data_IF_651202352384
#
_entry.id   IF_651202352384
#
_cell.length_a   1.000
_cell.length_b   1.000
_cell.length_c   1.000
_cell.angle_alpha   90.00
_cell.angle_beta   90.00
_cell.angle_gamma   90.00
#
_symmetry.space_group_name_H-M   'P 1'
#
loop_
_entity.id
_entity.type
_entity.pdbx_description
1 polymer ?
#
# COMPACT_ATOMS: atom_id res chain seq x y z
N UNK A 1 1.89 1.24 15.51
CA UNK A 1 0.68 0.85 15.96
C UNK A 1 -0.34 0.77 14.53
N UNK A 2 -0.29 1.29 13.44
CA UNK A 2 -0.52 0.94 12.36
C UNK A 2 -0.42 -0.51 11.24
N UNK A 3 1.05 -0.91 11.33
CA UNK A 3 1.89 -2.21 10.87
C UNK A 3 0.60 -3.32 11.56
N UNK A 4 1.12 -2.84 12.74
CA UNK A 4 0.26 -4.13 13.68
C UNK A 4 -0.77 -4.06 13.51
N UNK A 5 -1.63 -3.16 13.09
CA UNK A 5 -3.23 -3.10 13.38
C UNK A 5 -3.86 -4.03 11.58
N UNK A 6 -3.31 -3.42 11.17
CA UNK A 6 -3.05 -3.99 9.12
C UNK A 6 -2.53 -5.61 9.36
N UNK A 7 -1.92 -6.17 10.02
CA UNK A 7 -1.57 -7.25 10.01
C UNK A 7 -2.46 -8.37 10.62
N UNK A 8 -2.81 -7.93 11.66
CA UNK A 8 -4.26 -8.69 11.78
C UNK A 8 -5.61 -8.71 11.55
N UNK A 9 -5.71 -8.12 10.05
CA UNK A 9 -6.72 -7.99 9.22
C UNK A 9 -6.44 -8.80 8.26
N UNK A 10 -7.49 -9.88 7.94
CA UNK A 10 -7.10 -11.05 6.72
C UNK A 10 -6.98 -10.40 5.64
N UNK A 11 -6.03 -11.03 4.81
CA UNK A 11 -5.31 -10.72 3.95
C UNK A 11 -6.57 -11.55 2.74
N UNK A 12 -7.04 -10.20 1.77
CA UNK A 12 -7.32 -10.99 1.10
C UNK A 12 -7.27 -10.99 -0.66
N UNK A 13 -7.01 -11.89 -1.44
CA UNK A 13 -7.10 -11.84 -3.12
C UNK A 13 -8.32 -11.20 -3.69
N UNK A 14 -8.03 -10.05 -4.30
CA UNK A 14 -8.93 -9.49 -4.93
C UNK A 14 -7.89 -8.61 -6.05
N UNK A 15 -8.71 -8.31 -7.06
CA UNK A 15 -8.38 -6.88 -7.99
C UNK A 15 -8.72 -5.69 -7.41
N UNK A 16 -8.03 -4.73 -7.12
CA UNK A 16 -8.22 -3.44 -6.70
C UNK A 16 -7.85 -2.53 -7.97
N UNK A 17 -8.09 -1.51 -7.99
CA UNK A 17 -8.10 0.20 -8.77
C UNK A 17 -7.62 0.89 -8.05
N UNK A 18 -6.29 1.96 -9.18
CA UNK A 18 -5.99 3.10 -8.24
C UNK A 18 -5.66 4.00 -9.84
N UNK A 19 -6.45 5.47 -9.45
CA UNK A 19 -6.11 6.44 -10.52
C UNK A 19 -5.29 7.46 -10.10
N UNK A 20 -4.27 7.54 -10.49
CA UNK A 20 -3.15 8.52 -10.51
C UNK A 20 -3.39 9.47 -11.73
N UNK A 21 -3.53 11.22 -11.33
CA UNK A 21 -3.73 12.23 -12.42
C UNK A 21 -2.04 12.82 -12.95
N UNK A 22 -1.47 11.54 -13.96
CA UNK A 22 -0.05 11.78 -14.19
C UNK A 22 -0.20 10.81 -15.29
N UNK A 23 0.83 10.89 -15.84
CA UNK A 23 1.20 9.91 -17.33
C UNK A 23 2.53 9.34 -16.56
N UNK A 24 2.32 7.95 -16.68
CA UNK A 24 3.29 6.73 -15.52
C UNK A 24 3.22 5.96 -16.77
N UNK A 25 3.15 6.05 -18.18
CA UNK A 25 3.57 4.89 -19.20
C UNK A 25 4.76 4.48 -18.90
N UNK A 26 5.63 5.51 -18.68
CA UNK A 26 7.11 5.48 -19.34
C UNK A 26 8.22 4.68 -18.16
N UNK A 27 7.07 4.29 -17.17
CA UNK A 27 8.04 3.66 -15.63
C UNK A 27 7.54 2.45 -15.88
N UNK A 28 6.39 2.16 -16.35
CA UNK A 28 6.21 0.83 -15.62
C UNK A 28 5.84 0.01 -17.19
N UNK A 29 6.95 -0.48 -17.42
CA UNK A 29 6.80 -1.54 -18.99
C UNK A 29 6.48 -2.68 -18.63
N UNK A 30 5.86 -3.54 -19.92
CA UNK A 30 5.29 -4.89 -19.90
C UNK A 30 6.42 -5.44 -19.48
N UNK A 31 6.41 -6.73 -18.56
CA UNK A 31 7.33 -7.51 -18.25
C UNK A 31 8.38 -6.88 -16.65
N UNK A 32 8.44 -5.74 -16.75
CA UNK A 32 9.03 -4.97 -15.39
C UNK A 32 8.40 -5.52 -14.23
N UNK A 33 9.02 -6.27 -13.28
CA UNK A 33 9.09 -6.37 -11.79
C UNK A 33 9.22 -5.35 -10.98
N UNK A 34 8.94 -4.75 -10.01
CA UNK A 34 8.94 -3.89 -9.15
C UNK A 34 8.76 -4.23 -7.87
N UNK A 35 9.00 -3.27 -7.32
CA UNK A 35 8.87 -3.01 -5.34
C UNK A 35 7.75 -1.73 -5.08
N UNK A 36 6.86 -2.13 -4.80
CA UNK A 36 6.12 -1.13 -4.52
C UNK A 36 6.18 -0.58 -3.03
N UNK A 37 6.70 0.80 -2.56
CA UNK A 37 7.05 0.87 -1.40
C UNK A 37 6.23 1.34 -0.22
N UNK A 38 5.49 2.25 -0.92
CA UNK A 38 4.56 3.04 -0.50
C UNK A 38 3.28 2.24 0.31
N UNK A 39 2.52 2.85 1.42
CA UNK A 39 0.91 2.38 0.92
C UNK A 39 0.33 3.22 0.39
N UNK A 40 -0.65 2.00 -0.25
CA UNK A 40 -1.68 2.62 -1.26
C UNK A 40 -3.31 2.36 -1.01
N UNK A 41 -3.98 3.05 -1.18
CA UNK A 41 -5.63 3.36 -0.82
C UNK A 41 -6.03 2.79 -2.56
N UNK A 42 -6.47 1.88 -2.40
CA UNK A 42 -7.01 1.23 -3.68
C UNK A 42 -8.81 0.89 -3.31
N UNK A 43 -9.58 0.96 -4.54
CA UNK A 43 -10.79 0.58 -4.43
C UNK A 43 -10.91 -0.86 -5.51
N UNK A 44 -12.57 -1.68 -4.59
CA UNK A 44 -12.60 -2.72 -5.45
C UNK A 44 -13.60 -2.54 -6.52
N UNK A 45 -13.94 -1.43 -6.11
CA UNK A 45 -15.22 -0.39 -7.51
C UNK A 45 -14.45 0.32 -8.25
N UNK A 46 -14.82 0.04 -10.04
CA UNK A 46 -14.39 0.42 -10.76
C UNK A 46 -15.22 2.14 -11.17
N UNK A 47 -16.17 2.28 -10.69
CA UNK A 47 -17.27 2.81 -10.53
C UNK A 47 -16.75 4.27 -10.14
N UNK A 48 -16.14 4.43 -8.69
CA UNK A 48 -15.98 5.22 -7.82
C UNK A 48 -14.42 5.85 -8.48
N UNK A 49 -14.02 5.25 -9.46
CA UNK A 49 -13.11 6.08 -10.27
C UNK A 49 -13.35 6.86 -11.14
N UNK A 50 -14.58 6.85 -11.26
CA UNK A 50 -15.18 8.09 -12.29
C UNK A 50 -15.46 9.53 -11.58
N UNK A 51 -15.00 9.86 -10.67
CA UNK A 51 -14.88 10.60 -9.57
C UNK A 51 -13.66 11.19 -10.17
N UNK A 52 -13.90 12.45 -9.96
CA UNK A 52 -12.45 13.62 -10.31
C UNK A 52 -11.30 13.44 -9.19
N UNK A 53 -11.93 13.23 -7.98
CA UNK A 53 -11.12 13.01 -7.27
C UNK A 53 -9.56 12.23 -7.35
N UNK A 54 -10.56 10.79 -8.05
CA UNK A 54 -9.57 9.37 -8.09
C UNK A 54 -8.86 9.77 -9.53
N UNK A 55 -9.66 9.27 -10.59
CA UNK A 55 -9.02 9.67 -12.06
C UNK A 55 -9.51 10.85 -12.87
N UNK A 56 -11.15 10.74 -12.57
CA UNK A 56 -11.67 11.90 -13.28
C UNK A 56 -11.62 11.47 -14.75
N UNK A 57 -12.19 12.49 -15.82
CA UNK A 57 -12.02 12.38 -17.22
C UNK A 57 -11.26 13.11 -18.13
N UNK A 58 -10.64 13.96 -17.47
CA UNK A 58 -9.96 14.25 -18.38
C UNK A 58 -8.26 14.44 -18.32
N UNK A 59 -7.51 15.20 -18.82
CA UNK A 59 -6.11 15.98 -18.22
C UNK A 59 -5.14 13.82 -19.03
N UNK A 60 -3.51 14.18 -18.17
CA UNK A 60 -3.14 12.93 -18.24
C UNK A 60 -3.18 12.49 -16.87
N UNK A 61 -3.36 10.77 -17.17
CA UNK A 61 -3.80 10.26 -16.11
C UNK A 61 -3.61 8.66 -16.36
N UNK A 62 -3.33 7.62 -15.72
CA UNK A 62 -3.01 7.12 -15.04
C UNK A 62 -4.43 5.83 -14.39
N UNK A 63 -4.44 4.47 -14.98
CA UNK A 63 -5.45 3.76 -13.78
C UNK A 63 -4.04 2.48 -13.90
N UNK A 64 -4.13 2.00 -12.43
CA UNK A 64 -3.62 0.85 -12.36
C UNK A 64 -4.52 -0.11 -11.95
N UNK A 65 -4.70 -1.16 -12.61
CA UNK A 65 -5.68 -2.24 -12.36
C UNK A 65 -4.72 -3.51 -11.66
N UNK A 66 -5.02 -4.04 -10.08
CA UNK A 66 -3.93 -4.40 -9.40
C UNK A 66 -4.85 -5.76 -9.05
N UNK A 67 -4.15 -6.91 -9.66
CA UNK A 67 -4.36 -8.58 -9.34
C UNK A 67 -3.65 -8.27 -7.89
N UNK A 68 -3.94 -8.00 -6.72
CA UNK A 68 -3.47 -8.73 -5.51
C UNK A 68 -3.88 -9.61 -4.42
N UNK A 69 -2.91 -10.31 -3.65
CA UNK A 69 -2.88 -11.83 -2.90
C UNK A 69 -2.99 -11.01 -1.87
N UNK A 70 -2.71 -9.98 -1.33
CA UNK A 70 -2.20 -9.28 0.26
C UNK A 70 -3.19 -8.16 0.23
N UNK A 71 -4.42 -7.82 -0.34
CA UNK A 71 -4.81 -6.37 -0.02
C UNK A 71 -5.21 -6.75 1.45
N UNK A 72 -5.60 -5.32 2.23
CA UNK A 72 -5.94 -5.50 3.52
C UNK A 72 -7.43 -4.82 3.26
N UNK A 73 -8.88 -5.72 2.84
CA UNK A 73 -9.97 -5.09 3.13
C UNK A 73 -9.75 -3.66 4.60
N UNK A 74 -10.28 -2.69 4.64
CA UNK A 74 -10.50 -1.18 5.59
C UNK A 74 -11.99 -1.05 5.45
N UNK A 75 -12.53 -1.47 4.23
CA UNK A 75 -14.25 -0.79 4.19
C UNK A 75 -15.26 -0.86 5.50
N UNK A 76 -14.72 -1.57 6.23
CA UNK A 76 -15.61 -2.38 7.43
C UNK A 76 -15.30 -0.81 8.51
N UNK A 77 -13.63 -0.41 8.15
CA UNK A 77 -13.28 0.55 9.22
C UNK A 77 -13.19 1.98 8.25
N UNK A 78 -13.83 2.30 7.39
CA UNK A 78 -13.52 3.36 6.89
C UNK A 78 -14.71 4.26 6.75
N UNK A 79 -14.77 5.18 6.85
CA UNK A 79 -15.62 6.72 6.88
C UNK A 79 -16.65 6.93 5.79
N UNK A 80 -16.50 6.51 4.81
CA UNK A 80 -17.55 6.03 3.81
C UNK A 80 -17.25 4.12 3.09
N UNK A 81 -17.56 3.43 3.49
CA UNK A 81 -18.28 2.45 3.08
C UNK A 81 -18.69 2.09 1.95
N UNK A 82 -19.15 2.95 0.91
CA UNK A 82 -19.44 2.77 -0.19
C UNK A 82 -18.27 2.68 -1.07
N UNK A 83 -17.37 3.03 -0.62
CA UNK A 83 -15.95 2.87 -1.60
C UNK A 83 -15.31 1.75 -1.57
N UNK A 84 -15.74 0.87 -1.33
CA UNK A 84 -14.88 -0.43 -0.63
C UNK A 84 -13.37 -0.35 -0.75
N UNK A 85 -12.78 -0.01 0.18
CA UNK A 85 -11.56 0.47 0.01
C UNK A 85 -10.56 -0.50 0.45
N UNK A 86 -9.48 -0.49 -0.23
CA UNK A 86 -8.81 -1.62 -0.18
C UNK A 86 -7.24 -1.26 0.26
N UNK A 87 -6.20 -1.19 0.92
CA UNK A 87 -5.42 -1.22 1.77
C UNK A 87 -4.05 -1.68 0.95
N UNK A 88 -3.49 -1.53 0.17
CA UNK A 88 -2.27 -1.97 -0.79
C UNK A 88 -0.75 -1.72 0.44
N UNK A 89 -0.34 -2.59 1.36
CA UNK A 89 0.68 -2.27 1.80
C UNK A 89 2.02 -2.39 1.29
N UNK A 90 3.03 -1.78 1.52
CA UNK A 90 4.01 -1.39 1.46
C UNK A 90 4.83 -2.22 1.09
N UNK A 91 5.86 -1.90 0.49
CA UNK A 91 6.76 -3.36 0.20
C UNK A 91 6.61 -4.36 -0.33
N UNK A 92 5.72 -4.12 -1.47
CA UNK A 92 5.17 -5.75 -1.97
C UNK A 92 5.61 -5.43 -3.55
N UNK A 93 5.94 -6.92 -4.22
CA UNK A 93 6.13 -6.95 -5.55
C UNK A 93 5.22 -7.37 -6.58
N UNK A 94 5.72 -6.05 -7.67
CA UNK A 94 4.38 -6.23 -8.46
C UNK A 94 5.00 -6.60 -10.22
N UNK A 95 4.29 -7.04 -10.77
CA UNK A 95 5.06 -7.52 -12.33
C UNK A 95 3.92 -6.45 -13.19
N UNK A 96 4.13 -6.45 -14.07
CA UNK A 96 3.53 -5.12 -15.11
C UNK A 96 3.18 -6.37 -16.08
N UNK A 97 1.70 -6.98 -16.46
CA UNK A 97 1.52 -7.49 -17.17
C UNK A 97 0.81 -6.98 -18.27
N UNK A 98 0.50 -6.04 -18.49
CA UNK A 98 -0.15 -5.19 -19.91
C UNK A 98 0.30 -4.04 -19.41
N UNK A 99 -0.21 -3.29 -20.69
CA UNK A 99 -0.63 -1.51 -21.03
C UNK A 99 -0.87 -1.53 -22.09
N UNK A 100 -1.96 -0.59 -22.15
CA UNK A 100 -3.19 -0.21 -22.57
C UNK A 100 -3.21 1.65 -22.83
N UNK A 101 -3.36 1.90 -23.77
CA UNK A 101 -4.08 3.51 -23.94
C UNK A 101 -5.58 3.79 -24.91
N UNK A 102 -6.42 2.95 -24.41
CA UNK A 102 -7.73 3.44 -24.38
C UNK A 102 -7.97 4.73 -25.07
N UNK A 103 -7.26 5.50 -24.66
CA UNK A 103 -7.94 7.00 -25.06
C UNK A 103 -6.57 8.13 -24.88
N UNK A 104 -6.96 9.31 -25.86
CA UNK A 104 -5.56 10.59 -25.48
C UNK A 104 -5.54 10.60 -23.98
N UNK A 105 -4.57 10.69 -23.34
CA UNK A 105 -3.87 11.03 -22.06
C UNK A 105 -4.52 10.19 -21.21
N UNK A 106 -5.34 8.91 -21.33
CA UNK A 106 -5.80 7.77 -20.55
C UNK A 106 -4.55 6.58 -20.62
N UNK A 107 -3.72 6.12 -19.79
CA UNK A 107 -3.25 5.04 -19.44
C UNK A 107 -3.61 3.90 -19.03
N UNK A 108 -3.99 2.52 -19.27
CA UNK A 108 -4.16 1.69 -18.27
C UNK A 108 -2.77 0.66 -18.63
N UNK A 109 -2.70 0.82 -16.96
CA UNK A 109 -1.50 -0.42 -16.63
C UNK A 109 -2.02 -1.47 -15.92
N UNK A 110 -1.70 -2.89 -15.82
CA UNK A 110 -1.98 -3.91 -15.58
C UNK A 110 -1.04 -4.43 -14.39
N UNK A 111 -0.90 -4.92 -13.16
CA UNK A 111 -0.32 -5.24 -12.52
C UNK A 111 -0.68 -6.56 -11.29
N UNK A 112 0.23 -7.49 -11.51
CA UNK A 112 0.35 -8.79 -10.63
C UNK A 112 1.18 -8.77 -9.80
N UNK A 113 0.63 -9.12 -8.70
CA UNK A 113 1.26 -9.34 -7.50
C UNK A 113 2.17 -10.52 -7.37
N UNK A 114 3.51 -10.70 -7.03
CA UNK A 114 4.79 -11.65 -7.15
C UNK A 114 4.58 -11.95 -5.49
N UNK A 115 5.46 -13.19 -5.59
CA UNK A 115 6.62 -13.15 -4.26
C UNK A 115 7.82 -12.77 -4.54
N UNK A 116 8.15 -12.10 -3.88
CA UNK A 116 9.65 -11.46 -3.72
C UNK A 116 10.70 -12.51 -3.36
N UNK A 117 11.70 -13.01 -3.93
CA UNK A 117 12.22 -13.74 -3.23
C UNK A 117 13.31 -13.65 -2.02
N UNK A 118 13.13 -12.74 -1.62
CA UNK A 118 13.48 -11.97 0.01
C UNK A 118 12.05 -11.47 0.47
N UNK A 119 11.88 -12.20 1.74
CA UNK A 119 10.89 -11.65 2.72
C UNK A 119 10.84 -9.99 3.17
N UNK A 120 10.35 -8.99 2.33
CA UNK A 120 10.90 -7.53 2.70
C UNK A 120 9.80 -7.26 4.18
N UNK A 121 9.28 -7.55 4.37
CA UNK A 121 8.64 -7.38 6.11
C UNK A 121 8.21 -8.73 6.54
N UNK A 122 9.19 -8.74 7.46
CA UNK A 122 8.54 -9.35 8.37
C UNK A 122 7.61 -9.63 9.45
N UNK A 123 6.68 -10.64 9.87
CA UNK A 123 5.54 -10.60 10.44
C UNK A 123 5.48 -10.36 11.50
N UNK A 124 5.32 -9.29 12.61
CA UNK A 124 4.83 -8.96 13.96
C UNK A 124 4.83 -10.09 14.70
N UNK A 125 5.93 -10.99 15.28
CA UNK A 125 5.90 -12.26 15.85
C UNK A 125 5.70 -12.05 17.25
N UNK A 126 4.52 -12.34 17.88
CA UNK A 126 4.49 -12.20 19.23
C UNK A 126 5.31 -13.32 19.96
N UNK A 127 6.58 -13.44 19.71
CA UNK A 127 6.90 -14.31 20.83
C UNK A 127 6.71 -13.60 22.06
N UNK A 128 5.86 -13.95 23.00
CA UNK A 128 6.18 -14.46 24.34
C UNK A 128 7.74 -14.58 24.71
N UNK A 129 8.40 -13.32 24.85
CA UNK A 129 10.05 -13.90 25.46
C UNK A 129 9.89 -14.48 26.96
N UNK A 130 10.41 -15.70 26.43
CA UNK A 130 10.02 -16.38 27.99
C UNK A 130 11.25 -15.73 28.38
N UNK A 131 11.58 -14.86 29.40
CA UNK A 131 11.82 -14.29 30.22
C UNK A 131 12.42 -14.97 31.21
N UNK A 132 13.56 -16.38 31.15
CA UNK A 132 14.17 -16.89 32.08
C UNK A 132 14.35 -15.98 33.71
N UNK A 133 13.05 -16.32 34.36
CA UNK A 133 13.75 -15.11 35.76
C UNK A 133 15.31 -15.58 36.06
N UNK A 134 16.43 -14.31 35.44
CA UNK A 134 17.48 -14.55 35.76
C UNK A 134 17.44 -13.82 37.74
N UNK A 135 17.55 -14.06 38.52
CA UNK A 135 17.86 -13.87 39.86
C UNK A 135 18.16 -12.42 40.40
N UNK A 136 17.65 -11.44 40.17
CA UNK A 136 18.33 -10.04 40.95
C UNK A 136 19.10 -9.05 40.45
N UNK A 137 19.30 -8.25 40.04
CA UNK A 137 20.16 -6.55 40.25
C UNK A 137 18.94 -5.46 40.62
N UNK A 138 18.92 -5.46 41.85
CA UNK A 138 18.19 -4.15 42.21
C UNK A 138 18.87 -2.93 41.26
N UNK A 139 17.56 -1.86 41.32
CA UNK A 139 18.12 -0.73 41.11
C UNK A 139 17.19 0.44 39.96
N UNK A 140 16.43 0.43 40.94
CA UNK A 140 14.62 1.97 40.75
C UNK A 140 15.81 2.85 39.78
N UNK A 141 15.08 3.71 38.52
CA UNK A 141 14.59 4.50 37.78
C UNK A 141 13.22 4.81 37.46
N UNK A 142 12.17 5.36 37.56
CA UNK A 142 10.73 6.05 36.59
C UNK A 142 11.36 6.86 35.67
N UNK A 143 10.54 6.05 34.57
CA UNK A 143 9.88 6.89 33.56
C UNK A 143 10.34 8.57 33.48
N UNK A 144 9.86 9.29 32.37
CA UNK A 144 9.37 9.12 31.11
C UNK A 144 9.68 10.08 29.74
N UNK A 145 9.46 10.18 28.69
CA UNK A 145 9.36 10.70 27.68
C UNK A 145 10.52 10.80 26.86
N UNK A 146 10.11 10.20 25.59
CA UNK A 146 10.91 10.17 24.35
C UNK A 146 9.51 11.20 23.62
N UNK A 147 9.91 12.18 22.85
CA UNK A 147 9.53 13.32 21.81
C UNK A 147 9.50 12.56 21.45
N UNK A 148 8.18 12.59 20.36
CA UNK A 148 8.10 12.00 18.39
C UNK A 148 8.45 13.58 17.98
N UNK A 149 9.81 13.79 17.37
CA UNK A 149 9.54 15.00 16.45
C UNK A 149 9.16 14.26 14.86
N UNK A 150 7.95 14.90 14.26
CA UNK A 150 7.35 14.42 13.12
C UNK A 150 8.02 14.91 11.97
N UNK A 151 8.49 13.95 10.90
CA UNK A 151 8.91 14.15 9.75
C UNK A 151 7.48 14.08 8.65
N UNK A 152 7.37 15.01 9.03
CA UNK A 152 6.19 15.59 7.37
C UNK A 152 7.44 16.57 6.82
N UNK A 153 7.66 16.22 6.09
CA UNK A 153 9.07 16.96 4.75
C UNK A 153 9.13 16.08 3.85
N UNK A 154 9.20 14.87 3.53
CA UNK A 154 9.74 14.04 2.31
C UNK A 154 8.81 13.31 1.46
N UNK A 155 7.44 14.24 1.23
CA UNK A 155 6.82 13.62 0.10
C UNK A 155 6.45 15.32 -0.97
N UNK A 156 7.55 15.87 -1.12
CA UNK A 156 7.57 16.96 -2.46
C UNK A 156 8.75 16.74 -3.27
N UNK A 157 9.54 15.67 -3.74
CA UNK A 157 10.63 15.63 -4.51
C UNK A 157 11.09 14.83 -5.66
N UNK A 158 10.26 13.69 -5.60
CA UNK A 158 10.17 12.83 -6.27
C UNK A 158 9.04 13.04 -7.79
N UNK A 159 8.13 14.04 -7.76
CA UNK A 159 7.41 14.28 -9.23
C UNK A 159 7.60 15.93 -9.13
N UNK A 160 8.75 16.43 -9.77
CA UNK A 160 8.80 17.72 -10.46
C UNK A 160 9.90 18.24 -11.26
#
# INVERSE_FOLDING_TARGET
LILTALEKLPSARCYVYRGVNLDLANQYTQGKTFVWWGFSSCTTSIEVLENEQFLGKTGQRTLFTIECDSGKDIGGHSYFQSEKEVLLLAARQFMVVGCLRPAPGLHMIQLKETKPPITLLQPVTNQSVQIKPTPEQFGRKLLTSVKVMILAHFWKSEFS
#
